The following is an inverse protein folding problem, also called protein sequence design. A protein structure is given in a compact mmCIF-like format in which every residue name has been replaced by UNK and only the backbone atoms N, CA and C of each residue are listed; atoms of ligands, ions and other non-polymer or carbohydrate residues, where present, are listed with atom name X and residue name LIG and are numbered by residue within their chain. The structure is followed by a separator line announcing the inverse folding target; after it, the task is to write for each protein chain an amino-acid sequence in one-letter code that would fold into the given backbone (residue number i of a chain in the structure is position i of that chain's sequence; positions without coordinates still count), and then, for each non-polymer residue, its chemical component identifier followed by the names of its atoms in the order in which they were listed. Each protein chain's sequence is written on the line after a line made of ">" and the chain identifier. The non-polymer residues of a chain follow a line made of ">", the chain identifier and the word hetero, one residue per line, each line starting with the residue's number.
data_IF_464674854440
#
_entry.id   IF_464674854440
#
_cell.length_a   1.000
_cell.length_b   1.000
_cell.length_c   1.000
_cell.angle_alpha   90.00
_cell.angle_beta   90.00
_cell.angle_gamma   90.00
#
_symmetry.space_group_name_H-M   'P 1'
#
loop_
_entity.id
_entity.type
_entity.pdbx_description
1 polymer ?
#
# COMPACT_ATOMS: atom_id res chain seq x y z
N UNK A 1 1.04 13.72 -12.06
CA UNK A 1 0.76 12.65 -11.36
C UNK A 1 1.92 11.82 -10.54
N UNK A 2 1.34 11.90 -9.30
CA UNK A 2 2.50 11.19 -8.28
C UNK A 2 2.27 9.75 -8.31
N UNK A 3 3.00 8.99 -8.06
CA UNK A 3 3.09 7.23 -8.08
C UNK A 3 3.68 7.16 -6.44
N UNK A 4 3.03 6.77 -5.54
CA UNK A 4 3.58 5.95 -4.40
C UNK A 4 3.89 4.68 -4.46
N UNK A 5 5.15 4.05 -4.23
CA UNK A 5 5.53 2.66 -4.50
C UNK A 5 5.71 2.32 -3.01
N UNK A 6 5.00 1.16 -2.29
CA UNK A 6 5.42 0.71 -0.66
C UNK A 6 5.66 -1.24 -0.84
N UNK A 7 6.42 -1.69 -0.30
CA UNK A 7 7.30 -3.04 -0.19
C UNK A 7 7.13 -3.26 0.79
N UNK A 8 6.93 -4.48 1.15
CA UNK A 8 7.46 -5.00 2.24
C UNK A 8 7.33 -6.42 2.29
N UNK A 9 8.42 -7.55 3.05
CA UNK A 9 8.62 -8.67 3.05
C UNK A 9 7.55 -9.64 3.92
N UNK A 10 6.98 -10.10 3.96
CA UNK A 10 6.42 -11.15 4.85
C UNK A 10 7.14 -12.09 5.81
N UNK A 11 7.27 -12.44 6.56
CA UNK A 11 8.52 -13.09 7.67
C UNK A 11 8.04 -14.43 7.87
N UNK A 12 6.33 -14.36 7.73
CA UNK A 12 6.23 -15.79 8.23
C UNK A 12 4.95 -15.98 7.69
N UNK A 13 3.87 -17.20 7.98
CA UNK A 13 3.45 -17.94 6.91
C UNK A 13 2.22 -17.40 6.63
N UNK A 14 1.97 -15.99 6.34
CA UNK A 14 0.36 -14.74 6.42
C UNK A 14 0.65 -14.65 5.13
N UNK A 15 1.14 -14.78 4.15
CA UNK A 15 0.63 -14.24 2.87
C UNK A 15 -0.81 -14.40 2.56
N UNK A 16 -1.03 -15.55 2.61
CA UNK A 16 -2.89 -15.97 2.25
C UNK A 16 -3.90 -14.77 2.65
N UNK A 17 -3.34 -14.90 4.17
CA UNK A 17 -4.12 -13.79 4.81
C UNK A 17 -3.78 -12.23 4.78
N UNK A 18 -2.66 -11.93 4.40
CA UNK A 18 -2.84 -10.71 3.51
C UNK A 18 -3.20 -10.40 2.48
N UNK A 19 -2.85 -11.31 1.46
CA UNK A 19 -4.15 -11.02 0.12
C UNK A 19 -5.81 -10.72 0.53
N UNK A 20 -5.92 -11.61 1.34
CA UNK A 20 -7.30 -11.84 1.57
C UNK A 20 -7.63 -10.23 2.00
N UNK A 21 -6.94 -9.90 2.98
CA UNK A 21 -7.66 -8.44 3.91
C UNK A 21 -7.15 -7.42 2.53
N UNK A 22 -5.87 -7.84 1.83
CA UNK A 22 -6.42 -6.52 0.95
C UNK A 22 -7.21 -6.35 -0.07
N UNK A 23 -7.72 -7.49 -0.22
CA UNK A 23 -8.91 -8.11 -1.27
C UNK A 23 -10.54 -6.98 -0.56
N UNK A 24 -10.27 -7.49 0.79
CA UNK A 24 -11.12 -7.10 1.54
C UNK A 24 -11.12 -5.52 2.36
N UNK A 25 -10.16 -4.89 1.74
CA UNK A 25 -10.29 -3.51 2.48
C UNK A 25 -11.48 -2.85 2.00
N UNK A 26 -11.25 -1.54 2.83
CA UNK A 26 -12.33 -0.70 3.82
C UNK A 26 -12.80 0.08 2.50
N UNK A 27 -11.70 0.24 1.29
CA UNK A 27 -11.78 1.60 0.35
C UNK A 27 -11.83 2.77 0.96
N UNK A 28 -10.89 3.12 1.89
CA UNK A 28 -11.02 4.59 2.40
C UNK A 28 -10.22 5.69 1.76
N UNK A 29 -9.15 5.30 0.97
CA UNK A 29 -8.27 5.85 0.63
C UNK A 29 -9.06 6.22 -1.22
N UNK A 30 -9.85 5.19 -1.62
CA UNK A 30 -10.85 5.87 -2.62
C UNK A 30 -11.69 7.35 -2.30
N UNK A 31 -11.42 7.48 -1.01
CA UNK A 31 -12.47 8.75 -0.75
C UNK A 31 -11.39 10.28 -0.99
N UNK A 32 -9.84 9.27 -0.74
CA UNK A 32 -9.17 10.99 -0.03
C UNK A 32 -9.30 11.54 -1.58
N UNK A 33 -9.22 12.73 -1.25
CA UNK A 33 -9.02 14.43 -2.58
C UNK A 33 -7.87 13.88 -3.08
N UNK A 34 -7.92 13.94 -4.66
CA UNK A 34 -6.37 13.80 -5.37
C UNK A 34 -5.87 12.31 -5.01
N UNK A 35 -6.97 11.36 -5.15
CA UNK A 35 -6.28 9.42 -5.17
C UNK A 35 -7.09 9.12 -6.59
N UNK A 36 -6.25 8.68 -7.25
CA UNK A 36 -6.70 8.37 -8.72
C UNK A 36 -6.20 7.10 -8.79
N UNK A 37 -5.78 6.49 -7.92
CA UNK A 37 -5.90 4.50 -8.06
C UNK A 37 -5.24 3.57 -7.07
N UNK A 38 -4.99 2.23 -7.09
CA UNK A 38 -4.57 1.07 -6.26
C UNK A 38 -4.74 -0.15 -6.62
N UNK A 39 -3.24 -0.04 -7.01
CA UNK A 39 -2.91 -1.78 -7.11
C UNK A 39 -2.02 -1.98 -6.21
N UNK A 40 -2.58 -3.75 -5.67
CA UNK A 40 -1.43 -4.25 -4.46
C UNK A 40 -1.20 -5.71 -5.56
N UNK A 41 0.03 -6.15 -5.55
CA UNK A 41 0.78 -7.08 -6.51
C UNK A 41 2.10 -7.69 -5.54
N UNK A 42 2.43 -9.00 -6.26
CA UNK A 42 3.54 -9.48 -5.86
C UNK A 42 4.81 -10.16 -7.15
N UNK A 43 5.69 -9.93 -6.60
CA UNK A 43 6.33 -10.96 -7.93
C UNK A 43 5.56 -12.05 -8.55
N UNK A 44 6.02 -12.61 -9.39
CA UNK A 44 5.54 -14.09 -9.95
C UNK A 44 6.41 -15.04 -9.03
N UNK A 45 5.83 -15.91 -8.26
CA UNK A 45 6.73 -17.02 -7.72
C UNK A 45 7.15 -16.50 -6.26
N UNK A 46 6.45 -15.04 -5.62
CA UNK A 46 7.35 -15.11 -4.75
C UNK A 46 5.97 -13.72 -3.63
N UNK A 47 4.88 -15.06 -3.18
CA UNK A 47 3.81 -14.26 -2.78
C UNK A 47 4.39 -13.50 -1.30
N UNK A 48 5.29 -13.73 -0.37
CA UNK A 48 5.35 -13.41 0.51
C UNK A 48 6.38 -11.49 0.11
N UNK A 49 6.35 -11.14 -1.29
CA UNK A 49 6.90 -9.70 -1.33
C UNK A 49 5.81 -8.71 -1.65
N UNK A 50 4.93 -8.04 -1.16
CA UNK A 50 4.04 -7.41 -1.38
C UNK A 50 4.47 -5.70 -1.58
N UNK A 51 3.79 -5.06 -3.16
CA UNK A 51 4.13 -4.13 -3.98
C UNK A 51 2.49 -3.23 -3.69
N UNK A 52 2.71 -2.43 -2.76
CA UNK A 52 1.24 -1.50 -3.20
C UNK A 52 1.67 -0.43 -3.92
N UNK A 53 0.98 0.13 -4.68
CA UNK A 53 1.33 0.77 -6.01
C UNK A 53 0.01 1.97 -5.51
N UNK A 54 -0.04 3.34 -5.50
CA UNK A 54 -1.18 4.40 -5.19
C UNK A 54 -0.73 5.63 -5.96
N UNK A 55 -1.83 5.86 -6.95
CA UNK A 55 -1.58 6.62 -7.69
C UNK A 55 -2.08 8.23 -7.21
N UNK A 56 -1.31 9.38 -7.39
CA UNK A 56 -2.12 10.82 -6.96
C UNK A 56 -1.98 11.92 -7.76
N UNK A 57 -3.08 12.68 -7.79
CA UNK A 57 -2.95 13.85 -8.72
C UNK A 57 -1.18 14.81 -8.61
N UNK A 58 -1.02 14.86 -7.20
CA UNK A 58 0.22 15.57 -6.43
C UNK A 58 0.44 15.47 -5.40
N UNK A 59 2.17 15.33 -5.01
CA UNK A 59 2.23 14.68 -3.86
C UNK A 59 1.68 15.59 -2.37
N UNK A 60 0.89 16.33 -2.54
CA UNK A 60 0.18 17.25 -1.69
C UNK A 60 -1.02 16.69 -0.85
N UNK A 61 -1.63 15.66 -2.24
CA UNK A 61 -2.57 14.73 -1.69
C UNK A 61 -2.34 13.17 -1.23
N UNK A 62 -1.23 12.64 -1.41
CA UNK A 62 -0.33 11.55 -0.78
C UNK A 62 -0.20 12.04 0.30
N UNK A 63 0.68 13.35 0.65
CA UNK A 63 0.78 13.43 2.18
C UNK A 63 -0.49 13.76 3.11
N UNK A 64 -1.44 14.66 2.61
CA UNK A 64 -2.47 14.91 3.23
C UNK A 64 -3.13 13.25 3.63
N UNK A 65 -3.18 12.48 2.61
CA UNK A 65 -3.84 10.96 3.28
C UNK A 65 -3.15 10.26 4.47
N UNK A 66 -1.77 10.64 4.27
CA UNK A 66 -0.90 9.69 5.20
C UNK A 66 -1.09 10.62 6.30
N UNK A 67 -1.18 11.58 6.46
CA UNK A 67 -1.71 12.46 8.14
C UNK A 67 -2.61 12.16 8.76
N UNK A 68 -3.57 12.12 8.02
CA UNK A 68 -5.21 11.66 8.02
C UNK A 68 -5.70 10.97 8.98
N UNK A 69 -6.72 10.79 9.28
CA UNK A 69 -7.68 9.95 10.68
C UNK A 69 -7.63 8.60 9.62
N UNK A 70 -7.83 8.63 8.55
CA UNK A 70 -8.39 7.66 7.87
C UNK A 70 -7.73 6.96 7.06
N UNK A 71 -6.20 7.11 7.34
CA UNK A 71 -5.17 6.22 6.68
C UNK A 71 -4.75 5.60 7.95
N UNK A 72 -4.51 5.75 9.32
CA UNK A 72 -5.14 4.63 10.43
C UNK A 72 -5.89 3.53 10.47
N UNK A 73 -6.98 4.28 10.22
CA UNK A 73 -8.63 3.24 9.85
C UNK A 73 -8.00 2.43 9.02
N UNK A 74 -7.41 2.81 7.97
CA UNK A 74 -7.70 1.78 6.65
C UNK A 74 -6.18 0.24 7.20
N UNK A 75 -6.00 0.78 8.11
CA UNK A 75 -4.76 -0.61 8.57
C UNK A 75 -5.26 -1.07 9.75
N UNK A 76 -6.45 -0.97 10.04
CA UNK A 76 -7.14 -2.22 10.88
C UNK A 76 -7.79 -3.63 10.78
N UNK A 77 -7.09 -3.74 8.98
CA UNK A 77 -7.38 -4.99 8.90
C UNK A 77 -6.26 -5.76 8.54
N UNK A 78 -5.39 -5.35 8.65
CA UNK A 78 -4.15 -5.90 9.00
C UNK A 78 -3.98 -7.23 9.81
N UNK A 79 -3.63 -8.61 9.43
CA UNK A 79 -3.66 -9.89 10.34
C UNK A 79 -2.93 -9.36 11.63
N UNK A 80 -3.41 -9.77 12.77
CA UNK A 80 -2.99 -9.72 13.81
C UNK A 80 -1.46 -11.21 13.35
N UNK A 81 -0.78 -10.73 14.11
CA UNK A 81 0.51 -11.75 14.37
C UNK A 81 1.24 -11.56 13.04
N UNK A 82 1.03 -11.39 12.31
CA UNK A 82 2.00 -10.46 10.90
C UNK A 82 3.36 -9.72 11.65
N UNK A 83 4.24 -11.03 10.88
CA UNK A 83 5.86 -10.10 11.28
C UNK A 83 6.62 -9.71 9.74
N UNK A 84 7.00 -9.23 9.66
CA UNK A 84 7.99 -8.42 8.15
C UNK A 84 8.98 -8.67 8.16
N UNK A 85 9.89 -9.13 7.41
CA UNK A 85 11.38 -8.80 7.20
C UNK A 85 12.14 -7.37 7.80
N UNK A 86 12.85 -7.32 8.69
CA UNK A 86 13.36 -6.41 9.32
C UNK A 86 14.41 -5.42 7.76
N UNK A 87 14.40 -4.21 7.26
CA UNK A 87 15.18 -3.79 6.31
C UNK A 87 14.60 -3.57 5.10
N UNK A 88 13.13 -4.66 4.73
CA UNK A 88 12.78 -5.05 3.75
C UNK A 88 11.92 -4.02 3.56
N UNK A 89 11.03 -2.98 3.91
CA UNK A 89 10.01 -2.07 3.71
C UNK A 89 10.96 -0.73 3.70
N UNK A 90 10.09 -0.63 2.04
CA UNK A 90 10.51 0.82 1.72
C UNK A 90 9.51 1.88 1.12
N UNK A 91 9.27 2.93 0.85
CA UNK A 91 8.07 3.61 0.28
C UNK A 91 9.40 5.01 -0.52
N UNK A 92 8.42 4.72 -1.87
CA UNK A 92 9.75 5.39 -2.80
C UNK A 92 8.40 6.41 -3.53
N UNK A 93 8.37 7.78 -3.73
CA UNK A 93 7.82 8.23 -4.49
C UNK A 93 8.51 9.13 -6.18
N UNK A 94 7.24 8.67 -7.02
CA UNK A 94 7.45 8.91 -8.43
C UNK A 94 6.93 9.77 -8.51
N UNK A 95 7.66 10.86 -9.72
CA UNK A 95 6.77 11.71 -10.39
C UNK A 95 6.57 11.51 -11.76
N UNK A 96 5.51 10.61 -12.40
CA UNK A 96 4.99 10.34 -13.83
C UNK A 96 5.35 11.86 -14.72
N UNK A 97 6.63 11.41 -15.43
CA UNK A 97 6.62 12.93 -16.52
C UNK A 97 6.39 12.29 -17.71
N UNK A 98 6.26 10.87 -18.38
CA UNK A 98 5.98 10.48 -19.49
C UNK A 98 4.89 9.41 -19.25
N UNK A 99 4.38 9.10 -20.57
CA UNK A 99 3.72 7.90 -20.78
C UNK A 99 3.23 7.48 -22.16
#
# INVERSE_FOLDING_TARGET
>A
MIVALSRFTIANDMADAVQAAFRQRPHLVDQASGFLGMEVMSPLGNSAEIWLVTRWEDEQSYRNWHSGHQYHASHRGIPKGLKLVPGMTEVRLFDVFAT
#
